data_IF_924526923486
#
_entry.id   IF_924526923486
#
_cell.length_a   1.000
_cell.length_b   1.000
_cell.length_c   1.000
_cell.angle_alpha   90.00
_cell.angle_beta   90.00
_cell.angle_gamma   90.00
#
_symmetry.space_group_name_H-M   'P 1'
#
loop_
_entity.id
_entity.type
_entity.pdbx_description
1 polymer ?
#
# COMPACT_ATOMS: atom_id res chain seq x y z
N UNK A 1 5.79 7.40 -4.53
CA UNK A 1 6.29 6.14 -3.64
C UNK A 1 5.31 5.42 -3.45
N UNK A 2 6.22 3.63 -3.62
CA UNK A 2 5.54 2.75 -3.73
C UNK A 2 4.75 2.30 -1.64
N UNK A 3 4.22 1.20 -2.02
CA UNK A 3 3.47 0.87 -1.13
C UNK A 3 3.02 -0.27 -0.79
N UNK A 4 2.90 -1.63 -0.26
CA UNK A 4 2.36 -2.97 0.06
C UNK A 4 1.80 -2.96 1.19
N UNK A 5 0.56 -3.54 1.01
CA UNK A 5 0.08 -3.86 2.18
C UNK A 5 0.22 -5.58 2.77
N UNK A 6 0.75 -5.49 3.81
CA UNK A 6 0.26 -7.30 4.12
C UNK A 6 -0.53 -7.69 5.44
N UNK A 7 -0.84 -8.94 5.24
CA UNK A 7 -2.19 -9.04 6.36
C UNK A 7 -1.16 -9.73 7.31
N UNK A 8 -1.94 -9.28 8.05
CA UNK A 8 -1.30 -9.91 10.01
C UNK A 8 -1.49 -11.34 10.16
N UNK A 9 -2.58 -11.46 9.16
CA UNK A 9 -3.06 -13.07 9.30
C UNK A 9 -2.23 -14.20 8.58
N UNK A 10 -2.36 -14.12 7.56
CA UNK A 10 -2.02 -14.86 6.73
C UNK A 10 -0.46 -14.58 5.61
N UNK A 11 -0.48 -13.22 5.92
CA UNK A 11 0.96 -13.02 5.74
C UNK A 11 1.69 -12.72 3.96
N UNK A 12 -0.20 -12.77 3.50
CA UNK A 12 -0.54 -12.41 2.07
C UNK A 12 -0.05 -10.56 1.61
N UNK A 13 0.14 -10.74 0.69
CA UNK A 13 1.12 -9.04 0.47
C UNK A 13 0.51 -8.96 -0.87
N UNK A 14 0.05 -8.00 -1.35
CA UNK A 14 -0.95 -7.01 -1.72
C UNK A 14 -0.38 -5.38 -2.20
N UNK A 15 -0.33 -5.24 -3.86
CA UNK A 15 0.68 -3.97 -4.41
C UNK A 15 1.30 -4.77 -5.17
N UNK A 16 2.25 -3.94 -5.41
CA UNK A 16 2.58 -2.36 -5.15
C UNK A 16 1.43 -1.14 -5.53
N UNK A 17 1.12 -0.68 -4.88
CA UNK A 17 0.41 0.84 -5.07
C UNK A 17 0.97 2.15 -4.99
N UNK A 18 0.63 3.27 -5.57
CA UNK A 18 1.32 4.29 -5.57
C UNK A 18 0.76 5.01 -4.37
N UNK A 19 1.27 5.60 -3.54
CA UNK A 19 0.85 6.41 -2.17
C UNK A 19 0.75 7.48 -3.18
N UNK A 20 -0.30 8.02 -3.36
CA UNK A 20 -1.15 9.53 -3.91
C UNK A 20 -1.16 10.67 -3.03
N UNK A 21 -1.59 10.35 -1.62
CA UNK A 21 -1.12 11.16 -0.25
C UNK A 21 -1.06 11.06 1.01
N UNK A 22 -0.55 11.03 1.51
CA UNK A 22 0.27 10.65 2.81
C UNK A 22 -0.31 12.10 4.01
N UNK A 23 -1.28 11.97 4.77
CA UNK A 23 -1.31 13.00 6.16
C UNK A 23 -0.90 12.53 7.31
N UNK A 24 0.07 13.41 8.16
CA UNK A 24 -0.05 13.00 9.31
C UNK A 24 -0.24 14.12 10.24
N UNK A 25 -1.00 14.36 10.52
CA UNK A 25 -1.51 15.87 11.22
C UNK A 25 -0.93 15.90 12.51
N UNK A 26 0.26 16.09 12.50
CA UNK A 26 0.98 15.71 14.04
C UNK A 26 0.53 14.84 15.52
N UNK A 27 -0.45 13.84 15.49
CA UNK A 27 -1.30 13.27 16.61
C UNK A 27 -0.41 12.32 16.23
N UNK A 28 0.78 11.89 15.66
CA UNK A 28 1.00 10.37 15.39
C UNK A 28 0.24 9.38 14.87
N UNK A 29 -0.98 9.82 14.11
CA UNK A 29 -1.65 8.73 13.64
C UNK A 29 -1.20 9.37 11.88
N UNK A 30 -1.04 8.81 10.95
CA UNK A 30 -1.37 8.84 9.54
C UNK A 30 -2.31 8.43 9.05
N UNK A 31 -2.46 8.85 7.13
CA UNK A 31 -3.78 8.01 6.82
C UNK A 31 -3.17 8.48 5.25
N UNK A 32 -3.26 7.42 4.57
CA UNK A 32 -2.90 7.02 3.39
C UNK A 32 -4.43 6.91 2.28
N UNK A 33 -4.14 7.15 1.11
CA UNK A 33 -5.07 7.27 0.09
C UNK A 33 -4.30 6.61 -1.18
N UNK A 34 -4.90 5.83 -1.55
CA UNK A 34 -4.00 5.48 -2.91
C UNK A 34 -4.74 4.54 -3.94
N UNK A 35 -4.66 4.86 -5.42
CA UNK A 35 -5.67 4.18 -6.25
C UNK A 35 -5.55 2.95 -6.14
N UNK A 36 -6.60 1.60 -6.27
CA UNK A 36 -6.84 0.28 -5.92
C UNK A 36 -7.34 0.00 -7.01
N UNK A 37 -6.57 -0.44 -8.28
CA UNK A 37 -7.27 -1.20 -9.51
C UNK A 37 -7.89 -2.68 -9.67
N UNK A 38 -7.74 -3.07 -8.04
CA UNK A 38 -8.45 -4.60 -8.27
C UNK A 38 -9.81 -4.50 -7.19
N UNK A 39 -10.94 -5.23 -7.80
CA UNK A 39 -11.98 -5.86 -6.98
C UNK A 39 -11.34 -6.80 -5.69
N UNK A 40 -10.40 -6.90 -5.42
CA UNK A 40 -10.19 -7.42 -3.73
C UNK A 40 -10.30 -6.91 -2.58
N UNK A 41 -11.64 -7.64 -2.13
CA UNK A 41 -12.32 -7.24 -0.66
C UNK A 41 -10.84 -7.48 0.16
N UNK A 42 -10.70 -6.39 1.06
CA UNK A 42 -9.70 -6.98 2.41
C UNK A 42 -10.94 -7.40 3.56
N UNK A 43 -10.98 -8.62 3.12
CA UNK A 43 -11.96 -9.49 4.15
C UNK A 43 -11.43 -9.59 5.54
N UNK A 44 -10.23 -9.10 6.12
CA UNK A 44 -10.05 -9.63 7.57
C UNK A 44 -9.78 -8.67 8.30
N UNK A 45 -11.06 -9.35 9.49
CA UNK A 45 -10.63 -8.66 10.96
C UNK A 45 -9.62 -7.98 11.41
N UNK A 46 -8.42 -8.65 11.21
CA UNK A 46 -7.59 -8.54 11.66
C UNK A 46 -6.01 -7.39 11.61
N UNK A 47 -6.54 -6.60 9.79
CA UNK A 47 -5.73 -5.83 9.47
C UNK A 47 -4.49 -5.79 8.79
N UNK A 48 -3.80 -4.90 8.47
CA UNK A 48 -2.87 -5.07 7.31
C UNK A 48 -1.47 -4.17 7.93
N UNK A 49 -0.41 -4.64 7.69
CA UNK A 49 0.90 -3.97 7.52
C UNK A 49 0.99 -2.74 6.23
N UNK A 50 1.50 -1.79 6.54
CA UNK A 50 1.61 -0.62 5.59
C UNK A 50 3.38 -0.49 5.44
N UNK A 51 3.65 -0.97 4.28
CA UNK A 51 5.36 -1.83 3.79
C UNK A 51 5.72 -0.43 2.77
N UNK A 52 6.69 0.07 2.97
CA UNK A 52 7.06 1.37 2.11
C UNK A 52 8.67 0.71 2.26
N UNK A 53 9.46 -0.32 1.33
CA UNK A 53 10.33 -0.24 0.51
C UNK A 53 11.82 0.19 0.42
N UNK A 54 11.28 1.91 -0.29
CA UNK A 54 11.73 2.57 -0.66
C UNK A 54 12.47 2.87 0.50
N UNK A 55 11.80 3.17 1.95
CA UNK A 55 12.63 3.78 2.89
C UNK A 55 12.67 2.74 4.01
N UNK A 56 12.96 1.47 3.79
CA UNK A 56 13.46 0.28 4.21
C UNK A 56 12.23 0.23 5.54
N UNK A 57 10.78 0.33 5.66
CA UNK A 57 10.38 0.70 6.62
C UNK A 57 8.91 0.15 6.83
N UNK A 58 8.27 0.05 7.92
CA UNK A 58 6.72 -0.49 8.34
C UNK A 58 6.33 0.14 8.66
N UNK A 59 5.32 0.91 8.49
CA UNK A 59 4.70 2.17 9.04
C UNK A 59 3.28 1.97 9.90
N UNK A 60 2.80 1.00 10.41
CA UNK A 60 1.70 0.55 11.05
C UNK A 60 0.94 -0.53 10.39
N UNK A 61 -0.12 -0.75 11.35
CA UNK A 61 -0.97 -1.63 10.72
C UNK A 61 -2.13 -0.85 10.83
N UNK A 62 -3.15 -1.23 9.77
CA UNK A 62 -4.15 -0.29 9.49
C UNK A 62 -5.35 -1.42 8.76
N UNK A 63 -6.66 -0.87 9.17
CA UNK A 63 -8.20 -1.64 8.39
C UNK A 63 -8.06 -0.54 7.22
N UNK A 64 -7.48 -1.27 6.02
CA UNK A 64 -7.68 -0.44 4.79
C UNK A 64 -9.71 -0.58 4.46
N UNK A 65 -10.05 0.30 3.92
CA UNK A 65 -11.35 0.51 2.99
C UNK A 65 -10.81 0.61 1.70
N UNK A 66 -11.53 -0.36 0.72
CA UNK A 66 -11.26 -0.04 -0.25
C UNK A 66 -13.25 0.94 -0.79
N UNK A 67 -13.36 2.25 -1.23
CA UNK A 67 -13.98 2.99 -2.14
C UNK A 67 -13.84 3.59 -3.43
N UNK A 68 -15.00 3.23 -4.02
CA UNK A 68 -14.58 4.28 -5.75
C UNK A 68 -13.27 4.08 -6.48
N UNK A 69 -12.52 2.66 -6.12
CA UNK A 69 -11.80 2.61 -6.36
C UNK A 69 -9.97 3.18 -6.50
N UNK A 70 -10.69 3.26 -4.79
CA UNK A 70 -9.23 3.98 -3.68
C UNK A 70 -9.49 3.58 -2.51
N UNK A 71 -8.18 2.70 -2.38
CA UNK A 71 -7.54 2.27 -0.91
C UNK A 71 -7.48 3.63 -0.50
N UNK A 72 -8.20 3.35 0.90
CA UNK A 72 -7.71 4.49 2.16
C UNK A 72 -7.95 3.89 3.69
N UNK A 73 -6.23 4.26 4.29
CA UNK A 73 -6.48 3.63 5.58
C UNK A 73 -6.02 4.66 6.66
N UNK A 74 -5.83 4.70 7.85
CA UNK A 74 -5.65 5.41 8.74
C UNK A 74 -4.91 4.11 9.54
N UNK A 75 -4.10 4.92 10.15
CA UNK A 75 -2.86 3.72 11.35
C UNK A 75 -1.78 5.04 12.48
N UNK A 76 -1.39 4.30 13.36
CA UNK A 76 -0.69 4.91 13.99
C UNK A 76 1.12 4.64 13.71
N UNK A 77 1.47 5.98 13.36
CA UNK A 77 2.59 6.36 12.20
C UNK A 77 3.61 6.18 13.44
N UNK A 78 4.56 4.77 13.40
CA UNK A 78 5.77 4.59 14.18
C UNK A 78 6.22 4.02 13.03
N UNK A 79 7.03 4.59 12.23
CA UNK A 79 8.04 3.59 11.34
C UNK A 79 8.75 2.55 12.00
N UNK A 80 8.86 2.11 11.98
CA UNK A 80 9.72 0.45 11.71
C UNK A 80 10.79 -0.27 11.09
N UNK A 81 12.06 -0.11 11.14
CA UNK A 81 12.46 -1.19 10.28
C UNK A 81 12.18 -2.41 9.48
N UNK A 82 12.29 -2.86 8.34
CA UNK A 82 12.04 -3.98 7.63
C UNK A 82 13.05 -4.38 7.72
N UNK A 83 12.91 -5.91 8.68
CA UNK A 83 13.91 -7.20 8.89
C UNK A 83 14.56 -7.27 7.71
N UNK A 84 16.26 -7.58 7.74
CA UNK A 84 16.59 -7.57 6.48
C UNK A 84 16.37 -9.07 5.78
N UNK A 85 15.94 -9.87 6.38
CA UNK A 85 15.90 -11.07 6.19
C UNK A 85 14.71 -11.09 4.49
N UNK A 86 13.61 -10.11 4.98
CA UNK A 86 12.44 -9.84 4.41
C UNK A 86 12.42 -9.01 3.84
N UNK A 87 13.48 -8.08 3.18
CA UNK A 87 13.77 -7.12 2.37
C UNK A 87 13.60 -7.29 0.75
N UNK A 88 14.28 -9.11 0.61
CA UNK A 88 13.40 -9.96 -0.37
C UNK A 88 12.14 -9.77 -0.92
N UNK A 89 11.68 -9.82 0.03
CA UNK A 89 10.11 -9.95 -0.43
C UNK A 89 9.21 -8.67 -1.04
N UNK A 90 9.90 -7.35 -0.83
CA UNK A 90 9.57 -6.22 -1.30
C UNK A 90 10.46 -5.65 -2.35
N UNK A 91 10.76 -6.16 -3.70
CA UNK A 91 11.25 -5.70 -4.96
C UNK A 91 11.28 -4.20 -5.13
N UNK A 92 12.00 -2.92 -5.09
CA UNK A 92 11.52 -1.78 -5.69
C UNK A 92 11.83 -2.07 -7.24
N UNK A 93 10.60 -2.07 -7.65
CA UNK A 93 9.95 -1.61 -8.84
C UNK A 93 10.64 -0.67 -9.52
N UNK A 94 11.83 -0.80 -10.47
CA UNK A 94 11.84 0.50 -10.84
C UNK A 94 10.87 0.74 -12.29
N UNK A 95 10.03 1.33 -11.67
CA UNK A 95 9.08 2.39 -12.28
C UNK A 95 8.69 1.96 -13.52
N UNK A 96 7.84 1.02 -13.68
CA UNK A 96 6.90 0.96 -14.53
C UNK A 96 5.40 0.84 -14.46
N UNK A 97 4.65 1.08 -13.45
CA UNK A 97 3.35 1.00 -13.01
C UNK A 97 2.45 1.99 -13.80
N UNK A 98 3.02 2.55 -15.08
CA UNK A 98 2.40 3.94 -15.44
C UNK A 98 1.85 3.63 -17.13
N UNK A 99 2.14 2.71 -17.51
CA UNK A 99 1.99 2.17 -18.63
C UNK A 99 1.31 1.14 -18.98
N UNK A 100 -0.08 1.13 -18.45
CA UNK A 100 -1.54 -0.05 -18.93
C UNK A 100 -2.46 0.40 -19.07
N UNK A 101 -2.62 2.20 -19.01
CA UNK A 101 -4.55 2.78 -19.25
C UNK A 101 -4.10 3.60 -20.60
N UNK A 102 -3.82 3.85 -21.64
CA UNK A 102 -3.29 4.08 -22.22
C UNK A 102 -2.84 3.88 -23.82
N UNK A 103 -3.54 2.36 -23.96
CA UNK A 103 -3.39 1.86 -25.39
C UNK A 103 -4.93 1.37 -25.16
N UNK A 104 -5.73 1.27 -25.28
CA UNK A 104 -7.02 0.93 -25.97
C UNK A 104 -8.46 1.48 -25.94
N UNK A 105 -8.26 2.83 -26.49
CA UNK A 105 -9.46 3.78 -27.23
C UNK A 105 -8.79 4.13 -28.55
N UNK A 106 -8.82 3.62 -29.27
CA UNK A 106 -8.23 4.02 -30.88
C UNK A 106 -8.65 3.22 -31.61
N UNK A 107 -9.82 2.86 -31.86
CA UNK A 107 -10.41 2.23 -32.83
C UNK A 107 -11.59 2.56 -32.73
N UNK A 108 -13.28 3.07 -33.65
CA UNK A 108 -13.79 2.84 -34.57
C UNK A 108 -13.99 4.62 -34.76
#
# INVERSE_FOLDING_TARGET
MLVYFVSIRTAKIYGPTELNEMISPEEGIARISCPWPIDYFFDEWEGYAVVVPERVQVWGAAKPLVTNGFLQAEFAFTPVPIPPAERKLFPLQNQSLAAQTAEDEEND
#
